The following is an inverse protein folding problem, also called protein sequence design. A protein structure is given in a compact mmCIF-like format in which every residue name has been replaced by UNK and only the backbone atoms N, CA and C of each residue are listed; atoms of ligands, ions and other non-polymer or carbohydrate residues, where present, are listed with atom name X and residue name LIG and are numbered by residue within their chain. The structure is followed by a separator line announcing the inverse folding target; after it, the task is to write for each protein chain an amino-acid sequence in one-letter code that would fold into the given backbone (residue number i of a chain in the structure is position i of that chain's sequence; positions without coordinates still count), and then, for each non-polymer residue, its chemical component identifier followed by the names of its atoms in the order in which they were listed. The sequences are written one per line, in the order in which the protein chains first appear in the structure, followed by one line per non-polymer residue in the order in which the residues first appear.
data_IF_559067496263
#
_entry.id   IF_559067496263
#
_cell.length_a   1.000
_cell.length_b   1.000
_cell.length_c   1.000
_cell.angle_alpha   90.00
_cell.angle_beta   90.00
_cell.angle_gamma   90.00
#
_symmetry.space_group_name_H-M   'P 1'
#
loop_
_entity.id
_entity.type
_entity.pdbx_description
1 polymer ?
#
# COMPACT_ATOMS: atom_id res chain seq x y z
N UNK A 1 1.40 2.38 -16.84
CA UNK A 1 1.61 2.65 -15.19
C UNK A 1 0.04 2.79 -14.42
N UNK A 2 0.15 1.79 -13.88
CA UNK A 2 -1.50 1.75 -12.74
C UNK A 2 -1.31 2.78 -11.75
N UNK A 3 -2.14 3.80 -11.63
CA UNK A 3 -2.29 4.64 -10.79
C UNK A 3 -3.70 3.97 -9.06
N UNK A 4 -2.60 4.27 -7.57
CA UNK A 4 -3.35 3.29 -7.04
C UNK A 4 -3.58 4.44 -5.98
N UNK A 5 -4.36 4.31 -5.61
CA UNK A 5 -4.75 5.27 -3.78
C UNK A 5 -4.47 4.15 -2.93
N UNK A 6 -4.31 4.70 -1.65
CA UNK A 6 -3.99 3.47 -0.44
C UNK A 6 -4.47 4.31 0.39
N UNK A 7 -5.40 3.71 1.28
CA UNK A 7 -6.43 3.69 2.55
C UNK A 7 -5.40 3.77 3.67
N UNK A 8 -5.48 4.48 4.53
CA UNK A 8 -4.81 4.62 5.82
C UNK A 8 -4.33 3.29 6.87
N UNK A 9 -5.98 2.35 6.74
CA UNK A 9 -5.45 1.15 7.51
C UNK A 9 -4.27 0.25 7.17
N UNK A 10 -3.96 0.30 5.37
CA UNK A 10 -2.65 -0.27 4.91
C UNK A 10 -1.27 -0.23 5.76
N UNK A 11 -1.16 1.24 5.87
CA UNK A 11 -0.10 1.66 6.83
C UNK A 11 -0.43 1.04 8.25
N UNK A 12 -1.15 0.80 8.76
CA UNK A 12 -1.01 0.40 10.38
C UNK A 12 -0.87 -1.56 10.33
N UNK A 13 -1.45 -2.10 9.20
CA UNK A 13 -1.03 -3.55 9.10
C UNK A 13 0.51 -4.19 8.99
N UNK A 14 1.78 -3.06 9.25
CA UNK A 14 2.61 -3.51 9.59
C UNK A 14 3.97 -3.09 8.88
N UNK A 15 4.84 -3.42 9.41
CA UNK A 15 6.06 -2.36 8.45
C UNK A 15 6.53 -3.23 7.79
N UNK A 16 6.13 -4.21 6.96
CA UNK A 16 6.53 -4.85 6.15
C UNK A 16 5.75 -4.96 4.75
N UNK A 17 4.79 -4.75 4.74
CA UNK A 17 3.92 -4.47 3.58
C UNK A 17 3.65 -3.06 3.67
N UNK A 18 4.12 -2.08 4.28
CA UNK A 18 4.28 -0.83 4.14
C UNK A 18 5.87 -0.61 3.41
N UNK A 19 7.03 -0.99 3.81
CA UNK A 19 8.11 -1.06 3.22
C UNK A 19 8.22 -1.61 1.51
N UNK A 20 7.29 -2.82 1.81
CA UNK A 20 7.12 -3.55 0.09
C UNK A 20 6.59 -2.47 -0.62
N UNK A 21 5.54 -1.85 -0.56
CA UNK A 21 4.48 -0.78 -0.79
C UNK A 21 5.54 0.00 -1.71
N UNK A 22 5.85 0.91 -0.87
CA UNK A 22 7.11 2.16 -1.15
C UNK A 22 8.01 1.94 -1.91
N UNK A 23 8.74 0.52 -2.03
CA UNK A 23 9.77 -0.16 -2.69
C UNK A 23 9.16 -0.64 -4.06
N UNK A 24 8.22 -1.52 -4.02
CA UNK A 24 7.56 -1.38 -5.50
C UNK A 24 7.16 -0.04 -6.25
N UNK A 25 6.73 1.16 -5.24
CA UNK A 25 6.27 2.06 -5.97
C UNK A 25 7.56 2.81 -6.68
N UNK A 26 8.95 2.63 -5.71
CA UNK A 26 10.39 3.57 -6.13
C UNK A 26 10.35 2.88 -7.34
N UNK A 27 10.55 1.71 -7.49
CA UNK A 27 10.14 0.84 -8.79
C UNK A 27 9.58 1.23 -10.12
N UNK A 28 8.78 1.80 -9.99
CA UNK A 28 7.44 2.48 -11.15
C UNK A 28 6.82 1.24 -11.57
N UNK A 29 6.66 0.89 -10.81
CA UNK A 29 5.41 -1.01 -10.97
C UNK A 29 4.44 0.01 -11.00
N UNK A 30 3.74 1.34 -10.03
CA UNK A 30 2.79 1.84 -10.24
C UNK A 30 3.11 3.19 -9.66
N UNK A 31 2.14 4.40 -9.77
CA UNK A 31 2.22 5.51 -9.24
C UNK A 31 1.04 5.59 -7.90
N UNK A 32 1.96 5.59 -6.80
CA UNK A 32 0.96 5.92 -5.63
C UNK A 32 0.00 6.94 -5.45
N UNK A 33 -1.16 7.45 -4.91
CA UNK A 33 -2.10 8.48 -4.57
C UNK A 33 -2.28 8.32 -2.98
N UNK A 34 -2.26 9.40 -2.32
CA UNK A 34 -2.88 9.87 -0.93
C UNK A 34 -2.91 11.17 -0.65
N UNK A 35 -4.01 11.38 -0.02
CA UNK A 35 -4.47 12.82 0.94
C UNK A 35 -3.40 13.36 2.00
N UNK A 36 -3.41 14.89 2.15
CA UNK A 36 -2.92 15.14 3.11
C UNK A 36 -3.89 14.73 4.33
N UNK A 37 -5.12 14.88 4.38
CA UNK A 37 -5.62 14.17 5.30
C UNK A 37 -5.02 12.92 5.95
N UNK A 38 -5.42 11.33 4.85
CA UNK A 38 -4.69 10.25 4.95
C UNK A 38 -3.20 10.10 5.68
N UNK A 39 -2.29 11.15 5.41
CA UNK A 39 -0.89 11.42 5.67
C UNK A 39 -1.34 11.91 7.08
N UNK A 40 -2.02 12.70 7.39
CA UNK A 40 -2.58 13.38 9.25
C UNK A 40 -2.85 11.76 9.98
N UNK A 41 -3.85 11.22 9.36
CA UNK A 41 -4.46 9.80 10.32
C UNK A 41 -3.17 8.88 10.24
N UNK A 42 -2.51 8.68 9.29
CA UNK A 42 -1.39 7.76 9.73
C UNK A 42 -0.41 8.30 10.72
N UNK A 43 -0.12 9.58 10.76
CA UNK A 43 0.69 10.12 11.77
C UNK A 43 0.29 9.49 13.26
N UNK A 44 -0.94 10.49 13.19
CA UNK A 44 -1.94 9.73 14.64
C UNK A 44 -1.97 8.89 15.29
N UNK A 45 -2.10 7.57 14.13
CA UNK A 45 -2.04 6.00 14.71
C UNK A 45 -0.74 5.40 14.82
N UNK A 46 -0.03 6.62 13.85
CA UNK A 46 1.75 5.91 14.11
C UNK A 46 2.21 6.29 15.46
N UNK A 47 1.85 7.43 15.98
CA UNK A 47 2.17 8.14 16.89
C UNK A 47 2.16 7.39 18.10
N UNK A 48 0.85 6.73 18.01
CA UNK A 48 0.84 5.67 19.44
C UNK A 48 1.32 4.59 19.52
N UNK A 49 1.68 4.23 18.54
CA UNK A 49 2.38 2.69 18.36
C UNK A 49 4.03 3.31 18.77
N UNK A 50 4.52 4.06 17.87
CA UNK A 50 6.46 4.39 17.61
C UNK A 50 6.69 6.01 18.09
N UNK A 51 5.81 6.27 19.08
CA UNK A 51 6.12 7.72 19.29
C UNK A 51 6.01 8.85 18.02
N UNK A 52 5.86 10.02 18.36
CA UNK A 52 5.66 11.71 17.60
C UNK A 52 6.74 11.67 16.77
N UNK A 53 8.28 11.43 17.35
CA UNK A 53 9.21 11.99 16.28
C UNK A 53 9.41 10.86 15.53
N UNK A 54 9.50 9.44 15.79
CA UNK A 54 9.70 8.42 14.57
C UNK A 54 8.25 8.71 13.67
N UNK A 55 7.06 8.86 13.78
CA UNK A 55 5.52 8.84 13.33
C UNK A 55 6.00 10.25 12.15
N UNK A 56 6.07 11.24 12.86
CA UNK A 56 6.99 12.27 11.56
C UNK A 56 8.43 12.01 10.93
N UNK A 57 8.87 11.71 11.25
CA UNK A 57 9.99 11.33 10.40
C UNK A 57 9.35 10.10 9.26
N UNK A 58 8.90 9.91 9.57
CA UNK A 58 8.46 8.45 8.51
C UNK A 58 7.35 8.72 7.80
N UNK A 59 6.47 9.85 7.92
CA UNK A 59 5.24 10.14 7.05
C UNK A 59 6.43 11.26 6.01
N UNK A 60 6.50 11.83 7.02
CA UNK A 60 7.34 13.21 5.99
C UNK A 60 8.60 12.23 4.71
N UNK A 61 9.80 11.37 5.57
CA UNK A 61 10.29 10.49 4.27
C UNK A 61 9.34 9.70 3.26
N UNK A 62 7.91 9.37 3.57
CA UNK A 62 6.98 9.09 2.09
C UNK A 62 6.89 10.17 1.51
N UNK A 63 6.43 11.56 2.54
CA UNK A 63 6.11 12.79 1.30
C UNK A 63 7.27 13.22 0.62
N UNK A 64 8.25 12.95 0.74
CA UNK A 64 9.36 13.18 0.32
C UNK A 64 10.08 12.32 -0.91
N UNK A 65 9.58 10.67 -0.58
CA UNK A 65 10.32 9.76 -1.35
C UNK A 65 8.53 10.12 -2.92
N UNK A 66 7.36 10.59 -2.47
CA UNK A 66 6.36 10.50 -3.53
C UNK A 66 5.77 12.19 -3.45
N UNK A 67 6.56 13.32 -4.22
CA UNK A 67 6.13 14.36 -4.20
C UNK A 67 4.74 14.65 -4.79
N UNK A 68 4.51 14.08 -6.01
CA UNK A 68 3.55 14.13 -6.63
C UNK A 68 2.67 12.73 -6.48
N UNK A 69 2.41 12.15 -5.45
CA UNK A 69 1.47 11.24 -5.02
C UNK A 69 0.24 12.15 -3.83
N UNK A 70 0.83 13.16 -3.63
CA UNK A 70 -0.12 14.44 -2.90
C UNK A 70 -0.84 14.65 -3.39
N UNK A 71 -2.56 14.26 -3.46
CA UNK A 71 -3.38 14.75 -4.02
C UNK A 71 -4.22 15.95 -2.67
N UNK A 72 -4.47 16.75 -3.46
CA UNK A 72 -4.68 18.35 -3.09
C UNK A 72 -5.97 18.90 -3.67
N UNK A 73 -7.23 19.56 -3.38
CA UNK A 73 -8.56 19.97 -3.95
C UNK A 73 -9.57 18.81 -4.34
N UNK A 74 -9.38 17.97 -3.44
CA UNK A 74 -10.63 16.94 -3.49
C UNK A 74 -12.22 17.51 -2.74
N UNK A 75 -11.74 18.10 -1.55
CA UNK A 75 -12.45 18.39 -0.51
C UNK A 75 -14.25 18.21 -0.82
N UNK A 76 -14.24 19.57 -2.06
CA UNK A 76 -15.56 19.56 -2.19
C UNK A 76 -16.24 18.91 -3.04
N UNK A 77 -15.56 17.34 -2.92
CA UNK A 77 -15.78 15.85 -3.62
C UNK A 77 -16.74 15.03 -2.46
N UNK A 78 -16.03 15.60 -0.93
CA UNK A 78 -16.37 14.62 0.06
C UNK A 78 -18.07 14.15 0.23
N UNK A 79 -18.33 15.38 0.27
CA UNK A 79 -19.98 15.69 0.61
C UNK A 79 -20.81 14.81 -0.37
N UNK A 80 -20.10 14.24 -1.87
CA UNK A 80 -21.04 13.99 -2.70
C UNK A 80 -20.50 11.79 -2.10
N UNK A 81 -19.91 11.55 -1.61
CA UNK A 81 -19.39 10.23 -1.35
C UNK A 81 -20.52 9.50 -0.64
N UNK A 82 -20.76 8.28 -0.92
CA UNK A 82 -21.80 7.57 -0.37
C UNK A 82 -21.30 6.70 0.52
N UNK A 83 -20.13 6.25 0.01
CA UNK A 83 -19.58 5.24 1.13
C UNK A 83 -19.39 5.55 3.28
N UNK A 84 -18.77 4.49 3.65
CA UNK A 84 -18.26 5.21 5.08
C UNK A 84 -18.51 6.76 5.23
N UNK A 85 -18.90 7.18 6.32
CA UNK A 85 -19.22 8.46 6.48
C UNK A 85 -17.94 9.22 6.64
N UNK A 86 -16.64 8.34 7.70
CA UNK A 86 -15.62 8.42 8.00
C UNK A 86 -14.47 8.45 7.22
N UNK A 87 -14.81 7.30 5.82
CA UNK A 87 -13.80 6.66 4.85
C UNK A 87 -14.26 7.46 3.59
N UNK A 88 -15.25 8.94 3.74
CA UNK A 88 -15.81 9.76 2.35
C UNK A 88 -14.69 10.42 1.77
N UNK A 89 -13.75 11.20 2.98
CA UNK A 89 -12.37 11.35 2.01
C UNK A 89 -11.31 11.12 1.56
N UNK A 90 -11.18 9.88 1.62
CA UNK A 90 -10.46 8.58 0.95
C UNK A 90 -11.23 8.60 -0.30
N UNK A 91 -12.20 7.63 -0.75
CA UNK A 91 -12.86 7.87 -2.12
C UNK A 91 -12.98 9.42 -2.76
N UNK A 92 -13.54 10.57 -2.09
CA UNK A 92 -13.06 11.51 -2.46
C UNK A 92 -11.44 12.02 -3.33
N UNK A 93 -10.90 11.49 -2.56
CA UNK A 93 -9.61 11.72 -3.19
C UNK A 93 -9.10 10.65 -4.19
N UNK A 94 -9.23 9.56 -4.45
CA UNK A 94 -9.37 8.51 -4.97
C UNK A 94 -10.07 8.93 -6.70
N UNK A 95 -11.50 9.47 -5.95
CA UNK A 95 -11.86 9.86 -7.62
C UNK A 95 -11.52 11.68 -8.18
N UNK A 96 -10.84 12.12 -7.33
CA UNK A 96 -10.19 13.08 -7.90
C UNK A 96 -8.94 13.28 -8.37
N UNK A 97 -8.05 12.04 -8.34
CA UNK A 97 -6.29 11.73 -8.41
C UNK A 97 -7.07 10.88 -10.01
N UNK A 98 -5.66 10.43 -10.61
CA UNK A 98 -5.68 9.82 -11.78
C UNK A 98 -5.96 7.87 -11.07
N UNK A 99 -6.25 7.87 -10.20
CA UNK A 99 -6.19 6.46 -9.32
C UNK A 99 -7.54 5.69 -10.18
N UNK A 100 -7.56 4.22 -10.33
CA UNK A 100 -8.26 3.50 -10.23
C UNK A 100 -8.70 2.32 -9.47
N UNK A 101 -7.65 2.32 -8.90
CA UNK A 101 -7.82 1.57 -7.82
C UNK A 101 -7.32 1.89 -6.15
N UNK A 102 -8.39 1.67 -5.75
CA UNK A 102 -8.08 1.82 -3.98
C UNK A 102 -7.81 0.41 -3.65
N UNK A 103 -7.10 0.13 -2.65
CA UNK A 103 -6.21 -0.71 -2.06
C UNK A 103 -6.54 -0.09 -0.05
N UNK A 104 -7.41 -0.97 0.26
CA UNK A 104 -7.58 -1.27 1.30
C UNK A 104 -7.81 -2.58 2.17
N UNK A 105 -7.33 -2.97 3.72
CA UNK A 105 -8.08 -4.41 3.95
C UNK A 105 -9.63 -4.20 4.33
N UNK A 106 -9.87 -2.93 4.52
CA UNK A 106 -11.34 -3.08 4.89
C UNK A 106 -12.57 -2.44 3.51
N UNK A 107 -12.47 -3.21 2.80
CA UNK A 107 -13.19 -3.28 1.66
C UNK A 107 -14.56 -3.33 1.51
N UNK A 108 -15.08 -3.57 3.07
CA UNK A 108 -16.87 -3.38 3.70
C UNK A 108 -17.00 -2.01 3.34
N UNK A 109 -16.37 -0.74 3.91
CA UNK A 109 -16.09 0.52 4.06
C UNK A 109 -16.47 1.45 2.71
N UNK A 110 -15.94 0.42 1.49
CA UNK A 110 -16.23 0.55 0.25
C UNK A 110 -17.56 0.13 -0.79
N UNK A 111 -18.39 0.08 -0.90
CA UNK A 111 -19.30 -0.96 -1.42
C UNK A 111 -19.43 -0.48 -2.64
N UNK A 112 -19.63 -1.50 -3.37
CA UNK A 112 -19.69 -1.60 -4.89
C UNK A 112 -20.42 -0.07 -5.61
N UNK A 113 -21.39 -0.48 -4.97
CA UNK A 113 -23.19 1.01 -4.92
C UNK A 113 -21.94 2.22 -5.29
N UNK A 114 -20.87 2.42 -4.47
CA UNK A 114 -19.99 4.25 -3.97
C UNK A 114 -18.85 3.81 -5.33
N UNK A 115 -18.67 3.15 -5.10
CA UNK A 115 -17.01 2.81 -6.54
C UNK A 115 -17.40 2.81 -7.83
N UNK A 116 -18.56 1.92 -8.25
CA UNK A 116 -18.65 1.79 -9.39
C UNK A 116 -18.87 2.68 -10.30
N UNK A 117 -19.85 3.97 -9.78
CA UNK A 117 -20.25 5.02 -10.86
C UNK A 117 -18.80 6.29 -11.35
N UNK A 118 -17.78 5.81 -9.89
CA UNK A 118 -16.70 6.42 -10.05
C UNK A 118 -15.28 5.54 -10.45
N UNK A 119 -16.04 4.03 -11.31
CA UNK A 119 -14.97 3.22 -11.95
C UNK A 119 -13.88 3.40 -11.19
N UNK A 120 -13.85 3.09 -9.45
CA UNK A 120 -12.89 3.08 -8.73
C UNK A 120 -12.91 1.37 -8.45
N UNK A 121 -11.75 0.70 -9.05
CA UNK A 121 -12.05 -0.70 -8.43
C UNK A 121 -11.53 -0.72 -6.68
N UNK A 122 -12.20 -1.32 -5.89
CA UNK A 122 -11.13 -1.30 -4.20
C UNK A 122 -10.87 -3.32 -3.91
N UNK A 123 -9.53 -2.89 -4.02
CA UNK A 123 -8.79 -4.33 -3.93
C UNK A 123 -8.30 -4.36 -2.42
N UNK A 124 -8.18 -5.86 -2.10
CA UNK A 124 -7.33 -6.21 -0.55
C UNK A 124 -5.93 -6.20 -1.36
N UNK A 125 -4.64 -5.71 -0.35
CA UNK A 125 -3.51 -6.22 -0.57
C UNK A 125 -3.09 -7.13 -1.19
N UNK A 126 -3.34 -8.26 -0.77
CA UNK A 126 -3.33 -9.77 -1.32
C UNK A 126 -3.51 -9.33 -2.87
N UNK A 127 -4.60 -8.81 -2.93
CA UNK A 127 -5.00 -9.20 -4.74
C UNK A 127 -4.22 -8.42 -5.16
N UNK A 128 -3.72 -6.79 -4.87
CA UNK A 128 -3.03 -5.77 -5.36
C UNK A 128 -1.95 -6.84 -5.37
N UNK A 129 -0.92 -6.89 -4.44
CA UNK A 129 -0.02 -7.83 -4.94
C UNK A 129 0.48 -8.32 -6.08
N UNK A 130 -0.43 -9.35 -6.02
CA UNK A 130 -0.95 -10.40 -6.94
C UNK A 130 -0.71 -10.28 -8.35
N UNK A 131 -1.30 -8.54 -8.77
CA UNK A 131 -1.66 -8.19 -9.76
C UNK A 131 -0.07 -7.53 -10.24
N UNK A 132 0.21 -6.81 -9.12
CA UNK A 132 1.58 -6.07 -9.42
C UNK A 132 3.00 -7.24 -9.57
N UNK A 133 2.79 -8.56 -9.04
CA UNK A 133 3.44 -9.83 -9.73
C UNK A 133 3.63 -10.30 -10.69
N UNK A 134 2.03 -10.23 -11.36
CA UNK A 134 1.86 -10.76 -12.41
C UNK A 134 2.38 -10.18 -13.46
N UNK A 135 2.29 -8.40 -13.59
CA UNK A 135 3.21 -7.45 -14.09
C UNK A 135 4.08 -7.13 -13.97
N UNK A 136 5.31 -8.07 -13.68
CA UNK A 136 6.64 -7.86 -13.52
C UNK A 136 7.11 -8.54 -12.58
N UNK A 137 6.65 -10.24 -12.43
CA UNK A 137 7.29 -10.74 -11.13
C UNK A 137 8.91 -11.43 -10.97
N UNK A 138 9.46 -10.77 -12.16
CA UNK A 138 11.31 -10.75 -11.90
C UNK A 138 11.56 -8.84 -11.26
N UNK A 139 10.95 -8.30 -11.48
CA UNK A 139 10.94 -6.97 -10.87
C UNK A 139 10.72 -7.21 -10.01
N UNK A 140 9.71 -7.47 -9.51
CA UNK A 140 9.09 -7.67 -7.92
C UNK A 140 9.74 -8.80 -7.12
N UNK A 141 10.10 -10.14 -7.43
CA UNK A 141 10.92 -10.56 -6.81
C UNK A 141 12.45 -10.11 -6.52
N UNK A 142 13.00 -9.35 -7.12
CA UNK A 142 14.36 -8.57 -6.93
C UNK A 142 14.00 -7.54 -5.78
N UNK A 143 12.71 -6.74 -5.75
CA UNK A 143 12.60 -5.40 -4.78
C UNK A 143 12.75 -6.22 -3.93
N UNK A 144 11.94 -7.79 -3.44
CA UNK A 144 11.61 -8.64 -2.43
C UNK A 144 13.09 -9.28 -1.54
N UNK A 145 13.75 -9.51 -2.86
CA UNK A 145 15.16 -9.92 -2.35
C UNK A 145 16.10 -8.98 -1.98
N UNK A 146 16.07 -7.78 -2.26
CA UNK A 146 16.46 -6.15 -1.66
C UNK A 146 16.00 -6.26 -0.39
N UNK A 147 14.94 -6.27 -0.11
CA UNK A 147 14.46 -6.06 0.98
C UNK A 147 14.49 -6.86 2.04
N UNK A 148 14.41 -8.74 1.93
CA UNK A 148 14.91 -9.54 2.61
C UNK A 148 16.90 -9.47 2.66
N UNK A 149 17.53 -8.66 1.76
CA UNK A 149 18.58 -8.57 2.00
C UNK A 149 19.29 -7.43 3.24
N UNK A 150 18.46 -6.49 3.25
CA UNK A 150 18.10 -5.25 4.08
C UNK A 150 18.19 -5.81 5.33
N UNK A 151 17.57 -6.98 5.72
CA UNK A 151 17.05 -7.13 7.33
C UNK A 151 18.62 -7.90 8.33
N UNK A 152 18.82 -7.28 8.98
CA UNK A 152 19.83 -7.60 10.26
C UNK A 152 19.79 -8.36 10.87
N UNK A 153 18.40 -9.27 11.19
CA UNK A 153 18.16 -9.94 11.89
C UNK A 153 17.35 -11.27 11.38
N UNK A 154 16.18 -10.87 11.37
CA UNK A 154 14.74 -11.85 10.79
C UNK A 154 13.85 -10.82 10.34
N UNK A 155 13.50 -11.24 8.95
CA UNK A 155 13.74 -12.58 8.35
C UNK A 155 15.06 -12.64 7.99
N UNK A 156 15.50 -13.71 7.43
CA UNK A 156 17.17 -13.90 6.98
C UNK A 156 17.21 -15.26 5.71
N UNK A 157 15.63 -15.90 5.52
CA UNK A 157 15.36 -17.01 4.45
C UNK A 157 14.18 -16.20 3.81
N UNK A 158 14.33 -16.57 2.50
CA UNK A 158 12.92 -16.70 1.62
C UNK A 158 11.77 -16.74 2.50
N UNK A 159 11.80 -18.31 2.90
CA UNK A 159 10.60 -18.77 4.14
C UNK A 159 10.16 -17.61 4.83
N UNK A 160 11.00 -17.61 6.24
CA UNK A 160 10.82 -16.38 6.71
C UNK A 160 10.28 -15.05 5.93
N UNK A 161 11.06 -14.72 5.16
CA UNK A 161 10.44 -13.42 4.17
C UNK A 161 8.82 -14.02 3.97
N UNK A 162 8.22 -15.27 3.55
CA UNK A 162 7.03 -15.24 2.71
C UNK A 162 6.32 -15.36 4.65
N UNK A 163 6.79 -16.01 5.43
CA UNK A 163 5.72 -16.17 6.52
C UNK A 163 5.22 -14.98 7.40
N UNK A 164 6.54 -13.93 6.90
CA UNK A 164 6.19 -12.29 7.63
C UNK A 164 5.06 -11.86 6.65
N UNK A 165 4.78 -12.36 5.23
CA UNK A 165 4.08 -11.70 4.52
C UNK A 165 2.76 -12.65 5.13
N UNK A 166 2.82 -13.63 4.78
CA UNK A 166 1.45 -14.62 5.19
C UNK A 166 0.91 -13.80 6.43
N UNK A 167 1.67 -14.07 7.46
CA UNK A 167 1.36 -12.92 9.13
C UNK A 167 0.95 -11.81 9.07
N UNK A 168 1.02 -10.78 7.91
CA UNK A 168 0.78 -9.15 7.30
C UNK A 168 -0.39 -9.20 6.76
N UNK A 169 -0.95 -10.23 6.49
CA UNK A 169 -2.46 -10.45 5.66
C UNK A 169 -2.15 -10.48 4.36
N UNK A 170 -1.42 -10.56 3.37
CA UNK A 170 -0.77 -11.28 2.17
C UNK A 170 -0.64 -12.30 1.93
N UNK A 171 -1.37 -13.67 2.58
CA UNK A 171 -0.76 -14.97 2.00
C UNK A 171 -0.89 -15.23 0.50
N UNK A 172 -1.53 -15.46 -0.18
CA UNK A 172 -1.50 -15.76 -1.34
C UNK A 172 -0.56 -14.80 -2.45
N UNK A 173 -0.03 -13.72 -2.15
CA UNK A 173 0.77 -13.31 -2.87
C UNK A 173 2.31 -13.62 -2.10
N UNK A 174 1.98 -14.13 -1.04
CA UNK A 174 3.90 -14.85 -0.74
C UNK A 174 3.85 -16.70 -0.89
N UNK A 175 2.74 -16.94 -1.63
CA UNK A 175 2.34 -18.26 -1.49
C UNK A 175 3.40 -18.29 -2.97
N UNK A 176 2.55 -17.14 -4.09
CA UNK A 176 3.34 -17.06 -5.51
C UNK A 176 4.83 -16.41 -5.21
N UNK A 177 5.04 -15.41 -4.67
CA UNK A 177 6.55 -15.15 -4.71
C UNK A 177 7.62 -15.96 -3.99
N UNK A 178 7.04 -16.69 -2.84
CA UNK A 178 8.16 -17.60 -2.47
C UNK A 178 8.89 -18.54 -3.48
N UNK A 179 8.19 -19.03 -4.03
CA UNK A 179 9.35 -20.01 -5.14
C UNK A 179 10.13 -19.51 -6.09
N UNK A 180 9.84 -18.21 -6.60
CA UNK A 180 10.51 -17.16 -7.12
C UNK A 180 11.95 -16.71 -6.70
N UNK A 181 11.56 -15.97 -5.46
CA UNK A 181 12.46 -15.76 -4.58
C UNK A 181 13.19 -16.64 -4.09
N UNK A 182 13.27 -17.57 -3.73
CA UNK A 182 14.00 -19.08 -3.44
C UNK A 182 15.08 -19.55 -4.10
N UNK A 183 14.29 -19.50 -5.75
CA UNK A 183 15.38 -19.62 -6.83
C UNK A 183 16.42 -18.47 -7.17
N UNK A 184 16.13 -17.33 -6.96
CA UNK A 184 16.94 -15.87 -7.09
C UNK A 184 18.12 -16.26 -5.67
N UNK A 185 17.63 -17.27 -4.50
CA UNK A 185 18.64 -16.90 -3.70
C UNK A 185 19.43 -17.94 -3.65
N UNK A 186 19.23 -19.02 -4.59
CA UNK A 186 19.95 -20.08 -4.62
C UNK A 186 21.14 -19.69 -6.19
N UNK A 187 20.96 -18.54 -6.75
CA UNK A 187 22.19 -17.78 -7.47
C UNK A 187 23.13 -16.50 -7.42
#
# INVERSE_FOLDING_TARGET
LSHISFHTDLWLFGELVNDLILRLAEEHLYAPYCSQQILDELRRNLQLRIGEERSAQRVNAMSAAFPEALVIGYESLIKNMTCDEKDRHVLAAADYSPAQTLVTFNTKDFPETSTQPLRIEVKRPDDFFLDVLDLDPGRVARVCHTALLSYKRYPQTPEDYADMLRKSGVPEFANCLYPILDALSLN
#
